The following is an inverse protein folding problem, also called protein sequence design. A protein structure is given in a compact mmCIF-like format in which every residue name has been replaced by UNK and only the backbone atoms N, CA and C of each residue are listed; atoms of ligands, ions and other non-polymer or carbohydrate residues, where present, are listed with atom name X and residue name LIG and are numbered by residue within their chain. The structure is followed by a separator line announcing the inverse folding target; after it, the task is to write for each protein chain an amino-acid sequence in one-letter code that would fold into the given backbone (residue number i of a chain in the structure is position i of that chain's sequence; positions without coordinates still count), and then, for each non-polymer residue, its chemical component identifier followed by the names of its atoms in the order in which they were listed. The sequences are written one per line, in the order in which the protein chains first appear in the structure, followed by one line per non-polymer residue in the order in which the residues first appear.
data_IF_384354139196
#
_entry.id   IF_384354139196
#
_cell.length_a   1.000
_cell.length_b   1.000
_cell.length_c   1.000
_cell.angle_alpha   90.00
_cell.angle_beta   90.00
_cell.angle_gamma   90.00
#
_symmetry.space_group_name_H-M   'P 1'
#
loop_
_entity.id
_entity.type
_entity.pdbx_description
1 polymer ?
#
# COMPACT_ATOMS: atom_id res chain seq x y z
N UNK A 1 -10.61 14.33 4.36
CA UNK A 1 -11.06 12.77 4.02
C UNK A 1 -9.70 11.88 4.77
N UNK A 2 -8.36 12.25 4.90
CA UNK A 2 -6.90 11.37 4.67
C UNK A 2 -6.66 10.98 5.70
N UNK A 3 -7.85 9.81 6.97
CA UNK A 3 -7.19 9.79 8.51
C UNK A 3 -7.16 8.20 8.19
N UNK A 4 -6.76 7.67 7.24
CA UNK A 4 -6.28 6.28 7.09
C UNK A 4 -5.73 5.61 5.74
N UNK A 5 -4.95 6.99 5.05
CA UNK A 5 -4.30 6.34 3.91
C UNK A 5 -2.42 6.56 4.59
N UNK A 6 -2.52 5.38 4.31
CA UNK A 6 -0.60 5.13 4.62
C UNK A 6 -0.08 5.11 3.25
N UNK A 7 -0.53 5.27 1.50
CA UNK A 7 0.07 5.81 1.05
C UNK A 7 -1.17 6.65 -0.20
N UNK A 8 -0.67 6.60 -1.38
CA UNK A 8 -1.31 7.61 -2.50
C UNK A 8 -0.49 7.90 -3.52
N UNK A 9 -1.24 7.26 -4.67
CA UNK A 9 -0.71 7.58 -6.27
C UNK A 9 -1.77 8.49 -7.10
N UNK A 10 -1.19 9.87 -7.69
CA UNK A 10 -1.92 10.40 -7.93
C UNK A 10 -2.34 10.00 -9.50
N UNK A 11 -3.33 10.86 -10.61
CA UNK A 11 -3.23 10.00 -11.80
C UNK A 11 -2.01 10.60 -12.43
N UNK A 12 -1.22 11.61 -11.89
CA UNK A 12 -0.51 12.12 -12.99
C UNK A 12 1.04 11.60 -11.83
N UNK A 13 0.99 10.57 -11.22
CA UNK A 13 2.36 9.57 -11.00
C UNK A 13 3.16 10.20 -9.82
N UNK A 14 2.02 10.75 -9.27
CA UNK A 14 2.72 11.29 -7.79
C UNK A 14 2.74 10.23 -6.60
N UNK A 15 3.42 9.96 -6.15
CA UNK A 15 3.70 9.13 -5.02
C UNK A 15 3.36 9.65 -3.38
N UNK A 16 2.65 9.53 -2.91
CA UNK A 16 2.79 10.48 -1.26
C UNK A 16 2.41 8.76 -0.15
N UNK A 17 3.17 9.73 0.60
CA UNK A 17 3.62 8.33 1.68
C UNK A 17 3.20 8.82 3.00
N UNK A 18 2.49 8.39 4.14
CA UNK A 18 2.67 8.72 5.68
C UNK A 18 3.85 9.15 6.19
N UNK A 19 4.11 9.85 7.08
CA UNK A 19 5.34 9.43 7.86
C UNK A 19 5.07 8.60 8.73
N UNK A 20 3.73 7.96 9.18
CA UNK A 20 4.01 7.47 10.35
C UNK A 20 4.56 5.40 9.78
N UNK A 21 4.51 5.26 8.61
CA UNK A 21 5.64 4.43 7.98
C UNK A 21 6.77 4.09 8.62
N UNK A 22 7.49 5.41 9.07
CA UNK A 22 8.63 5.07 9.95
C UNK A 22 8.54 4.71 10.79
N UNK A 23 7.47 4.34 11.32
CA UNK A 23 7.44 3.64 12.56
C UNK A 23 6.39 1.76 12.26
N UNK A 24 6.71 1.57 11.54
CA UNK A 24 6.05 0.29 10.78
C UNK A 24 6.76 -0.56 10.71
N UNK A 25 7.00 -1.93 10.59
CA UNK A 25 8.32 -3.00 9.84
C UNK A 25 8.61 -2.54 8.60
N UNK A 26 9.49 -2.73 7.88
CA UNK A 26 10.28 -2.01 6.73
C UNK A 26 8.85 -3.25 6.05
N UNK A 27 8.81 -4.68 6.29
CA UNK A 27 8.79 -5.14 5.45
C UNK A 27 7.03 -4.56 4.93
N UNK A 28 6.17 -3.84 5.56
CA UNK A 28 4.98 -2.99 5.64
C UNK A 28 5.12 -2.34 5.09
N UNK A 29 6.29 -1.47 5.15
CA UNK A 29 6.79 -0.41 4.26
C UNK A 29 6.86 -0.74 2.46
N UNK A 30 7.61 -1.81 2.47
CA UNK A 30 7.47 -2.58 1.08
C UNK A 30 6.19 -2.80 0.85
N UNK A 31 5.12 -3.40 1.29
CA UNK A 31 3.95 -3.12 0.80
C UNK A 31 3.42 -2.25 0.33
N UNK A 32 3.28 -1.20 0.99
CA UNK A 32 2.83 -0.22 0.84
C UNK A 32 3.49 0.80 -0.21
N UNK A 33 4.61 0.93 -0.71
CA UNK A 33 5.48 1.24 -1.85
C UNK A 33 5.22 0.46 -3.53
N UNK A 34 4.49 -1.01 -2.96
CA UNK A 34 4.66 -1.81 -3.84
C UNK A 34 2.69 -1.55 -4.65
N UNK A 35 2.28 -1.01 -3.38
CA UNK A 35 0.56 -1.03 -3.62
C UNK A 35 0.41 0.57 -4.24
N UNK A 36 1.11 1.19 -4.12
CA UNK A 36 1.71 2.51 -4.72
C UNK A 36 2.19 2.79 -5.84
N UNK A 37 2.71 1.80 -6.31
CA UNK A 37 3.47 1.46 -7.65
C UNK A 37 2.55 0.98 -8.52
N UNK A 38 1.94 -0.39 -7.98
CA UNK A 38 0.61 -0.85 -8.79
C UNK A 38 0.06 -0.32 -9.13
N UNK A 39 -1.12 1.16 -8.24
CA UNK A 39 -1.63 2.57 -9.01
C UNK A 39 -0.99 2.72 -10.20
N UNK A 40 0.42 2.66 -10.66
CA UNK A 40 0.72 3.45 -11.83
C UNK A 40 0.11 2.80 -13.65
N UNK A 41 -0.12 1.44 -13.05
CA UNK A 41 -1.06 0.46 -14.04
C UNK A 41 -2.48 0.01 -14.19
N UNK A 42 -2.88 0.26 -12.51
CA UNK A 42 -4.04 -0.56 -12.30
C UNK A 42 -4.39 0.81 -11.06
N UNK A 43 -5.44 1.58 -11.91
CA UNK A 43 -5.77 2.79 -10.54
C UNK A 43 -7.00 2.05 -9.58
N UNK A 44 -7.44 0.71 -9.91
CA UNK A 44 -8.95 0.30 -9.19
C UNK A 44 -7.97 -0.99 -8.44
N UNK A 45 -8.65 -1.43 -7.35
CA UNK A 45 -8.39 -2.95 -6.89
C UNK A 45 -8.50 -4.15 -7.49
N UNK A 46 -8.56 -4.06 -8.99
CA UNK A 46 -8.88 -5.38 -9.45
C UNK A 46 -8.47 -6.43 -9.22
N UNK A 47 -8.45 -7.67 -9.60
CA UNK A 47 -7.82 -9.02 -9.90
C UNK A 47 -6.45 -8.35 -10.28
N UNK A 48 -6.25 -7.97 -11.26
CA UNK A 48 -4.89 -7.54 -11.90
C UNK A 48 -4.41 -6.97 -11.06
N UNK A 49 -4.42 -6.04 -10.64
CA UNK A 49 -3.55 -5.51 -9.66
C UNK A 49 -3.11 -5.95 -8.48
N UNK A 50 -3.96 -7.18 -7.54
CA UNK A 50 -3.69 -7.91 -7.06
C UNK A 50 -2.52 -8.76 -7.48
N UNK A 51 -2.74 -9.35 -8.67
CA UNK A 51 -1.70 -9.85 -9.25
C UNK A 51 -0.23 -9.68 -9.96
N UNK A 52 -0.26 -7.70 -10.16
CA UNK A 52 1.04 -7.21 -10.05
C UNK A 52 1.72 -6.84 -8.40
N UNK A 53 0.78 -6.78 -7.25
CA UNK A 53 1.35 -6.65 -6.19
C UNK A 53 1.86 -8.11 -5.40
N UNK A 54 1.53 -9.26 -6.12
CA UNK A 54 1.47 -10.65 -5.45
C UNK A 54 2.90 -10.99 -6.40
N UNK A 55 2.88 -10.68 -7.91
CA UNK A 55 4.19 -10.96 -8.46
C UNK A 55 5.71 -10.10 -7.91
N UNK A 56 5.49 -9.05 -7.14
CA UNK A 56 6.68 -8.37 -6.38
C UNK A 56 6.87 -9.16 -4.96
N UNK A 57 5.52 -9.47 -4.34
CA UNK A 57 5.61 -9.35 -2.70
C UNK A 57 4.26 -10.75 -2.82
N UNK A 58 4.98 -12.02 -2.50
CA UNK A 58 4.16 -12.68 -2.71
C UNK A 58 3.27 -13.40 -1.16
N UNK A 59 4.05 -12.27 -0.18
CA UNK A 59 3.17 -12.13 0.94
C UNK A 59 2.11 -10.89 1.55
N UNK A 60 1.84 -10.76 0.31
CA UNK A 60 1.12 -9.21 0.36
C UNK A 60 -0.03 -9.23 1.36
N UNK A 61 -0.81 -10.41 1.65
CA UNK A 61 -1.98 -10.91 1.93
C UNK A 61 -1.61 -10.22 4.14
N UNK A 62 -0.16 -11.21 3.92
CA UNK A 62 -0.13 -10.85 5.34
C UNK A 62 0.13 -9.72 5.61
N UNK A 63 1.23 -8.98 5.27
CA UNK A 63 1.45 -7.66 5.24
C UNK A 63 0.32 -6.49 5.01
N UNK A 64 -0.95 -6.76 4.48
CA UNK A 64 -1.76 -6.25 4.13
C UNK A 64 -2.81 -6.16 5.67
N UNK A 65 -2.72 -7.32 6.48
CA UNK A 65 -3.46 -7.59 7.46
C UNK A 65 -2.61 -7.22 8.68
N UNK A 66 -1.21 -7.08 8.71
CA UNK A 66 -0.55 -6.40 9.57
C UNK A 66 -0.25 -5.27 9.42
N UNK A 67 -0.37 -4.44 8.72
CA UNK A 67 -1.18 -3.03 8.78
C UNK A 67 -2.68 -2.61 8.87
N UNK A 68 -3.40 -3.68 9.12
CA UNK A 68 -4.52 -3.19 9.75
C UNK A 68 -4.34 -2.96 11.03
N UNK A 69 -3.35 -3.65 11.59
CA UNK A 69 -3.12 -3.25 13.38
C UNK A 69 -2.35 -2.50 13.48
N UNK A 70 -1.55 -1.71 12.91
CA UNK A 70 -1.61 -0.19 12.82
C UNK A 70 -2.12 0.89 12.10
N UNK A 71 -3.48 0.53 12.00
CA UNK A 71 -4.42 1.19 11.91
C UNK A 71 -5.17 1.82 12.45
N UNK A 72 -5.19 2.77 13.48
CA UNK A 72 -5.70 3.23 14.42
C UNK A 72 -7.45 3.45 13.72
N UNK A 73 -7.88 2.67 14.17
CA UNK A 73 -9.73 2.78 14.33
C UNK A 73 -10.18 3.65 15.65
N UNK A 74 -10.33 5.40 14.75
CA UNK A 74 -11.42 6.00 15.62
C UNK A 74 -12.49 5.82 15.11
#
# INVERSE_FOLDING_TARGET
NQKTRWGSCSSEGNLNFNCRLLFVPDRIVDYVVIHELAHHRFMNHSKAFWKEVEKYMPDYKEQKKLLSRFAIKH
#
